data_IF_879363760609
#
_entry.id   IF_879363760609
#
_cell.length_a   1.000
_cell.length_b   1.000
_cell.length_c   1.000
_cell.angle_alpha   90.00
_cell.angle_beta   90.00
_cell.angle_gamma   90.00
#
_symmetry.space_group_name_H-M   'P 1'
#
loop_
_entity.id
_entity.type
_entity.pdbx_description
1 polymer ?
#
# COMPACT_ATOMS: atom_id res chain seq x y z
N UNK A 1 -13.13 -16.47 -10.80
CA UNK A 1 -13.32 -17.33 -10.02
C UNK A 1 -12.99 -17.20 -8.83
N UNK A 2 -13.95 -17.46 -7.21
CA UNK A 2 -13.21 -17.32 -6.09
C UNK A 2 -12.60 -18.63 -5.24
N UNK A 3 -11.88 -18.74 -4.37
CA UNK A 3 -11.65 -20.06 -3.36
C UNK A 3 -11.66 -19.78 -1.78
N UNK A 4 -11.86 -20.24 -1.09
CA UNK A 4 -11.57 -19.61 0.25
C UNK A 4 -10.40 -20.71 0.99
N UNK A 5 -9.21 -20.22 1.75
CA UNK A 5 -8.40 -20.62 2.51
C UNK A 5 -9.30 -22.20 3.36
N UNK A 6 -8.80 -22.85 3.12
CA UNK A 6 -9.36 -24.12 3.92
C UNK A 6 -8.36 -24.43 5.01
N UNK A 7 -7.03 -25.09 4.80
CA UNK A 7 -5.86 -25.70 5.53
C UNK A 7 -4.94 -24.87 5.15
N UNK A 8 -4.01 -24.73 6.19
CA UNK A 8 -2.09 -24.13 5.75
C UNK A 8 -1.42 -25.61 6.49
N UNK A 9 -0.57 -25.98 5.79
CA UNK A 9 -0.02 -27.10 6.03
C UNK A 9 0.99 -26.84 7.28
N UNK A 10 1.40 -27.79 7.89
CA UNK A 10 2.19 -28.03 9.30
C UNK A 10 3.27 -28.01 9.57
N UNK A 11 4.05 -28.13 8.03
CA UNK A 11 4.91 -27.77 7.69
C UNK A 11 5.63 -26.56 6.79
N UNK A 12 6.45 -26.10 7.25
CA UNK A 12 6.86 -25.10 6.18
C UNK A 12 8.98 -25.01 5.98
N UNK A 13 8.76 -24.88 4.99
CA UNK A 13 10.25 -24.75 4.15
C UNK A 13 10.96 -23.13 4.05
N UNK A 14 11.92 -23.80 3.36
CA UNK A 14 12.37 -21.84 2.62
C UNK A 14 11.54 -21.47 1.89
N UNK A 15 10.53 -22.44 0.92
CA UNK A 15 10.13 -21.73 0.07
C UNK A 15 8.60 -21.70 0.13
N UNK A 16 8.10 -21.79 1.79
CA UNK A 16 6.85 -21.37 1.72
C UNK A 16 5.97 -22.65 2.44
N UNK A 17 4.48 -22.40 2.67
CA UNK A 17 3.66 -23.60 3.29
C UNK A 17 2.77 -23.85 2.24
N UNK A 18 2.50 -25.65 2.03
CA UNK A 18 1.35 -25.52 1.39
C UNK A 18 -0.01 -25.15 2.08
N UNK A 19 -0.88 -24.86 1.18
CA UNK A 19 -2.09 -24.41 1.42
C UNK A 19 -2.91 -25.12 0.48
N UNK A 20 -4.55 -25.62 1.34
CA UNK A 20 -5.42 -26.01 0.13
C UNK A 20 -6.70 -24.86 0.81
N UNK A 21 -6.83 -25.20 -0.79
CA UNK A 21 -7.90 -23.87 -1.01
C UNK A 21 -9.49 -24.82 -1.70
N UNK A 22 -10.62 -24.11 -0.98
CA UNK A 22 -11.99 -24.63 -1.29
C UNK A 22 -12.13 -23.44 -2.56
N UNK A 23 -12.75 -24.04 -4.02
CA UNK A 23 -13.28 -23.36 -4.91
C UNK A 23 -14.41 -23.39 -4.37
N UNK A 24 -15.33 -22.31 -4.52
CA UNK A 24 -16.65 -22.51 -4.79
C UNK A 24 -17.21 -22.95 -5.99
N UNK A 25 -18.59 -23.12 -5.69
CA UNK A 25 -19.64 -24.22 -6.40
C UNK A 25 -19.86 -23.23 -8.12
N UNK A 26 -20.16 -23.99 -8.86
CA UNK A 26 -20.34 -23.62 -10.61
C UNK A 26 -19.18 -22.37 -11.11
N UNK A 27 -17.56 -23.12 -10.86
CA UNK A 27 -16.70 -22.51 -11.53
C UNK A 27 -16.37 -22.95 -12.43
N UNK A 28 -16.59 -24.54 -12.79
CA UNK A 28 -16.07 -25.00 -14.04
C UNK A 28 -15.10 -25.47 -14.59
N UNK A 29 -13.77 -25.43 -12.79
CA UNK A 29 -12.46 -25.87 -13.15
C UNK A 29 -12.37 -26.92 -13.20
N UNK A 30 -11.35 -27.30 -14.59
CA UNK A 30 -10.89 -28.63 -14.72
C UNK A 30 -10.50 -29.17 -13.85
N UNK A 31 -10.52 -30.75 -13.55
CA UNK A 31 -9.59 -31.42 -12.66
C UNK A 31 -8.12 -31.44 -13.02
N UNK A 32 -7.15 -31.27 -12.66
CA UNK A 32 -5.97 -31.09 -12.86
C UNK A 32 -5.31 -30.13 -13.47
N UNK A 33 -6.32 -29.04 -13.54
CA UNK A 33 -5.91 -27.51 -14.25
C UNK A 33 -4.78 -26.95 -13.33
N UNK A 34 -4.13 -26.33 -13.52
CA UNK A 34 -2.99 -25.46 -13.21
C UNK A 34 -3.46 -23.87 -13.77
N UNK A 35 -3.67 -22.95 -12.43
CA UNK A 35 -4.23 -22.08 -12.06
C UNK A 35 -3.53 -20.91 -11.32
N UNK A 36 -3.45 -19.47 -11.64
CA UNK A 36 -2.76 -18.67 -11.02
C UNK A 36 -4.05 -18.28 -9.65
N UNK A 37 -3.31 -18.36 -8.69
CA UNK A 37 -3.74 -17.91 -7.38
C UNK A 37 -3.47 -16.13 -6.81
N UNK A 38 -4.54 -15.36 -6.77
CA UNK A 38 -4.05 -14.21 -6.15
C UNK A 38 -5.00 -14.44 -4.70
N UNK A 39 -4.30 -14.63 -3.93
CA UNK A 39 -4.89 -14.02 -2.35
C UNK A 39 -4.96 -13.00 -2.06
N UNK A 40 -6.29 -12.76 -1.74
CA UNK A 40 -6.73 -11.26 -0.68
C UNK A 40 -5.79 -11.13 0.64
N UNK A 41 -5.26 -10.35 1.06
CA UNK A 41 -4.84 -9.88 2.73
C UNK A 41 -5.93 -9.60 2.87
N UNK A 42 -6.04 -9.06 4.15
CA UNK A 42 -7.36 -8.74 5.25
C UNK A 42 -7.16 -6.80 4.36
N UNK A 43 -8.11 -6.47 4.77
CA UNK A 43 -7.84 -4.99 4.94
C UNK A 43 -7.51 -4.02 5.94
N UNK A 44 -6.39 -3.10 5.33
CA UNK A 44 -6.15 -2.40 6.81
C UNK A 44 -6.76 -0.82 6.59
N UNK A 45 -7.23 -0.71 7.98
CA UNK A 45 -8.07 0.48 8.21
C UNK A 45 -6.71 1.75 8.79
N UNK A 46 -7.06 2.90 8.69
CA UNK A 46 -6.71 4.20 9.06
C UNK A 46 -4.92 3.89 8.79
N UNK A 47 -5.14 4.00 7.27
CA UNK A 47 -3.79 4.26 6.33
C UNK A 47 -4.36 5.01 4.76
N UNK A 48 -3.44 6.03 4.91
CA UNK A 48 -2.98 6.91 3.85
C UNK A 48 -2.33 5.76 2.58
N UNK A 49 -3.04 6.28 1.38
CA UNK A 49 -1.96 5.41 0.20
C UNK A 49 -1.43 6.61 -0.46
N UNK A 50 -0.28 6.57 -1.16
CA UNK A 50 0.70 7.42 -1.29
C UNK A 50 1.51 6.73 -2.25
N UNK A 51 2.07 7.21 -3.09
CA UNK A 51 3.04 6.65 -4.70
C UNK A 51 4.55 6.29 -3.64
N UNK A 52 5.17 5.55 -4.24
CA UNK A 52 6.94 5.77 -3.32
C UNK A 52 7.53 6.95 -3.40
N UNK A 53 7.49 7.69 -4.45
CA UNK A 53 8.10 9.20 -4.67
C UNK A 53 7.61 10.22 -3.65
N UNK A 54 6.71 9.78 -2.67
CA UNK A 54 6.02 11.02 -1.69
C UNK A 54 6.99 10.37 -0.48
N UNK A 55 7.50 9.37 -0.13
CA UNK A 55 8.22 8.91 0.69
C UNK A 55 9.84 9.37 1.01
N UNK A 56 10.30 10.03 1.76
CA UNK A 56 11.75 10.20 2.23
C UNK A 56 12.54 9.58 2.85
N UNK A 57 14.05 9.37 2.97
CA UNK A 57 14.19 8.55 3.90
C UNK A 57 13.70 7.85 4.54
N UNK A 58 12.65 6.95 3.92
CA UNK A 58 12.19 5.42 4.40
C UNK A 58 11.37 5.65 5.14
N UNK A 59 10.95 6.83 5.92
CA UNK A 59 9.94 6.64 6.93
C UNK A 59 9.47 7.90 7.26
N UNK A 60 9.01 8.66 6.27
CA UNK A 60 8.69 10.34 6.54
C UNK A 60 8.17 11.07 4.96
N UNK A 61 6.86 11.45 5.52
CA UNK A 61 6.39 11.92 4.19
C UNK A 61 6.07 13.77 4.72
N UNK A 62 5.73 14.75 3.86
CA UNK A 62 5.69 15.94 3.74
C UNK A 62 4.29 16.25 3.63
N UNK A 63 3.81 17.04 4.69
CA UNK A 63 2.38 17.61 4.52
C UNK A 63 2.55 18.93 4.35
N UNK A 64 1.59 20.17 3.75
CA UNK A 64 1.79 21.66 3.53
C UNK A 64 1.07 21.56 4.53
N UNK A 65 1.35 22.92 4.77
CA UNK A 65 0.68 23.84 5.91
C UNK A 65 1.05 24.93 5.84
N UNK A 66 0.33 26.11 5.28
CA UNK A 66 0.41 27.23 5.09
C UNK A 66 1.84 28.09 3.88
N UNK A 67 2.10 26.85 3.03
CA UNK A 67 2.80 27.06 2.40
C UNK A 67 3.96 26.43 2.35
N UNK A 68 4.32 25.70 3.44
CA UNK A 68 6.02 25.11 3.83
C UNK A 68 5.20 23.99 3.95
N UNK A 69 6.77 22.84 3.81
CA UNK A 69 6.53 21.53 4.60
C UNK A 69 6.66 21.04 5.49
N UNK A 70 6.30 20.30 6.04
CA UNK A 70 6.26 19.95 7.52
C UNK A 70 5.92 18.41 7.42
N UNK A 71 7.18 17.99 7.89
CA UNK A 71 7.54 16.53 7.88
C UNK A 71 6.91 15.51 8.82
N UNK A 72 6.05 14.41 8.29
CA UNK A 72 5.40 13.80 9.38
C UNK A 72 6.25 12.34 9.32
N UNK A 73 6.37 11.79 10.61
CA UNK A 73 6.77 10.63 10.44
C UNK A 73 5.67 9.51 10.23
N UNK A 74 5.86 8.11 9.52
CA UNK A 74 4.77 7.32 9.37
C UNK A 74 5.67 5.95 8.90
N UNK A 75 5.06 4.77 9.04
CA UNK A 75 5.10 3.58 9.45
C UNK A 75 4.81 2.58 8.21
N UNK A 76 5.41 2.42 7.19
CA UNK A 76 4.77 1.39 5.67
C UNK A 76 4.46 0.16 6.54
N UNK A 77 2.87 0.02 6.24
CA UNK A 77 2.11 -1.00 6.73
C UNK A 77 2.14 -2.05 5.40
N UNK A 78 1.83 -1.44 4.17
CA UNK A 78 2.22 -2.32 3.05
C UNK A 78 2.06 -1.32 1.67
N UNK A 79 2.00 -2.23 0.91
CA UNK A 79 2.17 -1.89 -0.81
C UNK A 79 0.93 -2.29 -1.40
N UNK A 80 0.23 -2.17 -2.32
CA UNK A 80 -0.35 -2.71 -3.65
C UNK A 80 0.21 -2.51 -4.68
N UNK A 81 -0.17 -3.01 -6.01
CA UNK A 81 0.51 -2.58 -7.10
C UNK A 81 -1.45 -2.65 -7.82
N UNK A 82 -0.87 -1.52 -8.35
CA UNK A 82 -2.39 -0.77 -9.40
C UNK A 82 -1.63 -0.83 -11.05
N UNK A 83 -2.37 -0.20 -11.84
CA UNK A 83 -2.22 -0.15 -12.99
C UNK A 83 -1.21 0.67 -13.51
N UNK A 84 -1.37 1.95 -12.44
CA UNK A 84 -0.71 3.12 -12.73
C UNK A 84 0.64 2.99 -11.42
N UNK A 85 0.89 1.71 -10.89
CA UNK A 85 2.53 1.25 -10.83
C UNK A 85 1.86 0.83 -9.08
N UNK A 86 3.73 0.92 -8.43
CA UNK A 86 3.24 0.38 -6.62
C UNK A 86 2.76 1.80 -6.18
N UNK A 87 1.79 1.35 -4.94
CA UNK A 87 0.87 2.29 -4.15
C UNK A 87 1.50 1.95 -2.91
N UNK A 88 2.19 2.38 -1.70
CA UNK A 88 2.12 2.55 -0.53
C UNK A 88 0.97 2.67 0.77
N UNK A 89 0.98 1.34 1.70
CA UNK A 89 -0.02 1.68 2.82
C UNK A 89 0.98 2.52 3.69
N UNK A 90 0.73 3.34 4.35
CA UNK A 90 1.46 4.16 5.08
C UNK A 90 0.33 4.69 6.47
N UNK A 91 0.79 4.49 7.78
CA UNK A 91 -0.08 5.10 8.67
C UNK A 91 0.96 6.20 9.06
N UNK A 92 0.24 7.14 9.44
CA UNK A 92 0.90 8.70 9.54
C UNK A 92 -0.29 9.51 10.95
N UNK A 93 -0.26 8.70 12.17
CA UNK A 93 -0.93 9.32 13.24
C UNK A 93 -0.84 10.50 13.27
N UNK A 94 0.27 11.61 12.79
CA UNK A 94 0.36 13.22 12.84
C UNK A 94 -0.54 13.32 11.79
N UNK A 95 -0.71 13.07 11.03
CA UNK A 95 -1.59 13.20 9.52
C UNK A 95 -3.07 13.86 9.68
N UNK A 96 -3.45 14.76 9.53
CA UNK A 96 -5.19 14.93 9.40
C UNK A 96 -5.51 14.70 8.65
N UNK A 97 -7.43 14.23 8.80
CA UNK A 97 -7.74 14.66 7.51
C UNK A 97 -7.77 15.87 6.72
N UNK A 98 -7.85 15.82 5.64
CA UNK A 98 -7.92 16.68 4.39
C UNK A 98 -6.17 18.03 4.23
N UNK A 99 -5.41 17.32 4.98
CA UNK A 99 -4.57 17.74 4.97
C UNK A 99 -3.72 17.88 3.87
N UNK A 100 -3.02 18.53 2.90
CA UNK A 100 -2.28 18.60 1.51
C UNK A 100 -0.95 17.72 1.28
N UNK A 101 -0.24 17.21 1.03
CA UNK A 101 0.78 15.70 0.94
C UNK A 101 0.99 15.95 -0.03
N UNK A 102 2.62 16.17 0.02
CA UNK A 102 3.47 16.08 -1.45
C UNK A 102 3.75 14.63 -2.12
N UNK A 103 3.59 14.37 -3.32
CA UNK A 103 3.26 13.35 -3.29
C UNK A 103 4.98 12.81 -4.97
N UNK A 104 5.26 14.05 -5.17
CA UNK A 104 6.21 13.63 -6.21
C UNK A 104 7.77 13.76 -5.11
N UNK A 105 8.68 13.33 -5.74
CA UNK A 105 10.17 13.56 -5.26
C UNK A 105 10.72 15.08 -5.33
N UNK A 106 11.12 15.58 -3.99
CA UNK A 106 11.49 16.80 -4.07
C UNK A 106 12.91 16.36 -3.52
N UNK A 107 14.09 16.71 -4.27
CA UNK A 107 15.67 16.23 -3.56
C UNK A 107 15.55 17.53 -3.04
N UNK A 108 16.50 17.14 -1.68
CA UNK A 108 16.54 18.14 -0.60
C UNK A 108 15.28 18.44 0.23
N UNK A 109 14.36 17.56 0.29
CA UNK A 109 13.29 18.39 1.61
C UNK A 109 13.44 18.26 2.36
N UNK A 110 13.21 19.12 3.03
CA UNK A 110 13.80 19.55 4.79
C UNK A 110 12.49 20.24 5.40
N UNK A 111 11.92 20.74 6.35
CA UNK A 111 11.31 21.20 7.24
C UNK A 111 11.50 22.43 7.29
N UNK A 112 9.97 22.86 7.17
CA UNK A 112 9.93 24.94 6.83
C UNK A 112 9.93 24.87 5.67
N UNK A 113 10.71 23.88 4.66
CA UNK A 113 10.66 24.66 3.24
C UNK A 113 9.18 25.20 2.38
N UNK A 114 9.70 26.55 1.61
CA UNK A 114 8.69 27.04 1.11
C UNK A 114 8.26 26.31 -0.04
N UNK A 115 7.20 26.01 -0.92
CA UNK A 115 6.71 25.34 -1.59
C UNK A 115 5.79 25.74 -2.60
N UNK A 116 5.27 25.61 -3.77
CA UNK A 116 4.08 26.25 -4.58
C UNK A 116 3.56 24.65 -5.02
N UNK A 117 2.08 24.60 -4.81
CA UNK A 117 1.27 23.48 -5.53
C UNK A 117 1.26 23.55 -7.10
N UNK A 118 2.16 22.89 -7.40
CA UNK A 118 1.65 22.97 -9.41
C UNK A 118 0.92 21.97 -9.88
N UNK A 119 -0.35 21.29 -8.69
CA UNK A 119 -1.07 20.63 -9.41
C UNK A 119 -1.59 19.82 -8.43
N UNK A 120 -2.80 19.68 -8.08
CA UNK A 120 -4.04 18.75 -6.88
C UNK A 120 -4.47 17.63 -7.87
N UNK A 121 -4.40 16.74 -7.13
CA UNK A 121 -5.42 15.40 -7.74
C UNK A 121 -6.36 15.72 -6.76
N UNK A 122 -7.73 15.12 -6.63
CA UNK A 122 -8.97 14.87 -5.81
C UNK A 122 -8.66 13.55 -5.46
N UNK A 123 -8.91 13.59 -3.99
CA UNK A 123 -9.43 12.78 -3.04
C UNK A 123 -9.47 10.93 -3.47
#
# INVERSE_FOLDING_TARGET
MRARLGRIGGEADARGVDVLLRVEEGTGLPSGAFVNALMQRPAVDDVIVLPPTALHGGDRIYAIRNGRLTGIRVSRIGERRTEAGVELLLRAPELRAGEQVMRTHLPNAIEGLAVEVVGAVAP
#
